data_IF_491966367911
#
_entry.id   IF_491966367911
#
_cell.length_a   1.000
_cell.length_b   1.000
_cell.length_c   1.000
_cell.angle_alpha   90.00
_cell.angle_beta   90.00
_cell.angle_gamma   90.00
#
_symmetry.space_group_name_H-M   'P 1'
#
loop_
_entity.id
_entity.type
_entity.pdbx_description
1 polymer ?
#
# COMPACT_ATOMS: atom_id res chain seq x y z
N UNK A 1 -7.18 -29.70 15.62
CA UNK A 1 -6.51 -29.86 13.81
C UNK A 1 -6.09 -28.44 13.11
N UNK A 2 -4.60 -28.32 13.41
CA UNK A 2 -3.67 -27.45 12.62
C UNK A 2 -3.59 -27.58 11.66
N UNK A 3 -4.68 -26.62 10.45
CA UNK A 3 -3.84 -26.59 8.68
C UNK A 3 -2.69 -26.06 9.09
N UNK A 4 -1.81 -26.73 8.20
CA UNK A 4 -0.44 -26.13 8.07
C UNK A 4 -1.37 -25.15 6.88
N UNK A 5 -1.23 -24.24 6.84
CA UNK A 5 -2.05 -22.96 5.28
C UNK A 5 -0.49 -22.90 5.00
N UNK A 6 -0.62 -24.09 3.50
CA UNK A 6 0.29 -23.74 2.27
C UNK A 6 0.37 -22.39 1.76
N UNK A 7 1.01 -21.50 2.24
CA UNK A 7 1.69 -20.44 1.66
C UNK A 7 2.18 -20.68 0.21
N UNK A 8 0.98 -20.27 -0.97
CA UNK A 8 1.91 -20.20 -2.09
C UNK A 8 3.04 -19.18 -2.60
N UNK A 9 4.46 -19.74 -3.32
CA UNK A 9 5.75 -19.47 -3.55
C UNK A 9 5.28 -17.81 -4.02
N UNK A 10 6.14 -16.70 -3.66
CA UNK A 10 5.91 -15.49 -4.52
C UNK A 10 6.82 -16.10 -5.92
N UNK A 11 5.68 -15.02 -7.00
CA UNK A 11 6.28 -15.12 -8.67
C UNK A 11 8.23 -14.83 -8.47
N UNK A 12 8.81 -15.35 -9.00
CA UNK A 12 9.80 -15.06 -9.65
C UNK A 12 10.42 -13.50 -10.34
N UNK A 13 11.39 -12.77 -9.79
CA UNK A 13 11.65 -11.68 -10.16
C UNK A 13 10.81 -10.26 -9.61
N UNK A 14 11.32 -9.39 -10.49
CA UNK A 14 10.48 -7.84 -9.74
C UNK A 14 9.18 -8.11 -9.02
N UNK A 15 8.15 -8.92 -9.83
CA UNK A 15 6.84 -9.35 -9.36
C UNK A 15 7.30 -10.02 -7.89
N UNK A 16 7.99 -11.06 -7.50
CA UNK A 16 8.11 -11.76 -6.61
C UNK A 16 8.55 -10.74 -5.30
N UNK A 17 9.06 -9.58 -5.61
CA UNK A 17 9.37 -8.39 -4.47
C UNK A 17 8.28 -7.77 -3.96
N UNK A 18 7.43 -7.46 -4.78
CA UNK A 18 6.34 -6.92 -4.56
C UNK A 18 4.95 -8.05 -3.77
N UNK A 19 5.20 -9.15 -4.46
CA UNK A 19 4.62 -10.40 -3.42
C UNK A 19 4.87 -10.60 -2.27
N UNK A 20 6.36 -10.24 -1.80
CA UNK A 20 7.24 -10.51 -0.24
C UNK A 20 6.07 -9.15 0.59
N UNK A 21 6.34 -8.14 -0.30
CA UNK A 21 5.45 -7.15 0.07
C UNK A 21 4.02 -6.90 0.78
N UNK A 22 3.27 -7.39 -0.24
CA UNK A 22 1.32 -7.38 -0.82
C UNK A 22 1.38 -8.56 0.00
N UNK A 23 1.75 -9.93 0.29
CA UNK A 23 1.46 -11.14 0.71
C UNK A 23 1.49 -11.61 -0.57
N UNK A 24 2.23 -13.11 -0.18
CA UNK A 24 2.40 -14.07 -1.30
C UNK A 24 0.96 -14.62 -1.78
N UNK A 25 0.58 -14.65 -3.25
CA UNK A 25 -0.49 -14.96 -3.94
C UNK A 25 -1.29 -13.94 -3.96
N UNK A 26 -1.18 -12.62 -3.85
CA UNK A 26 -1.94 -11.40 -3.81
C UNK A 26 -2.15 -11.29 -5.70
N UNK A 27 -3.69 -11.09 -6.49
CA UNK A 27 -3.69 -11.36 -7.65
C UNK A 27 -3.14 -9.82 -7.89
N UNK A 28 -3.24 -9.57 -9.14
CA UNK A 28 -2.29 -8.58 -9.93
C UNK A 28 -3.87 -7.27 -9.55
N UNK A 29 -4.87 -7.36 -9.75
CA UNK A 29 -5.68 -6.67 -8.92
C UNK A 29 -5.37 -6.35 -7.48
N UNK A 30 -5.39 -7.28 -6.69
CA UNK A 30 -5.16 -6.71 -5.09
C UNK A 30 -3.82 -5.92 -5.44
N UNK A 31 -2.89 -6.08 -5.94
CA UNK A 31 -1.42 -5.52 -6.44
C UNK A 31 -1.56 -4.32 -6.85
N UNK A 32 -2.45 -3.85 -7.98
CA UNK A 32 -2.99 -2.73 -8.09
C UNK A 32 -3.54 -2.16 -7.32
N UNK A 33 -4.62 -2.65 -6.29
CA UNK A 33 -5.80 -1.71 -5.70
C UNK A 33 -4.55 -1.08 -4.34
N UNK A 34 -3.42 -2.18 -3.73
CA UNK A 34 -2.62 -1.47 -2.63
C UNK A 34 -1.61 -0.84 -2.86
N UNK A 35 -1.41 -0.54 -4.34
CA UNK A 35 -0.48 0.40 -4.80
C UNK A 35 -1.03 1.84 -5.17
N UNK A 36 -1.94 1.91 -6.10
CA UNK A 36 -2.45 3.04 -6.68
C UNK A 36 -3.39 3.55 -6.19
N UNK A 37 -4.27 2.93 -4.80
CA UNK A 37 -5.19 3.47 -4.02
C UNK A 37 -4.62 4.49 -2.94
N UNK A 38 -3.47 4.06 -2.61
CA UNK A 38 -2.62 4.68 -1.11
C UNK A 38 -1.57 5.68 -1.88
N UNK A 39 -1.45 6.00 -3.22
CA UNK A 39 -0.47 6.55 -4.48
C UNK A 39 -1.90 7.88 -4.47
N UNK A 40 -3.20 7.31 -4.90
CA UNK A 40 -4.17 8.78 -4.80
C UNK A 40 -4.26 9.34 -3.74
N UNK A 41 -4.40 8.88 -2.44
CA UNK A 41 -4.30 8.76 -1.44
C UNK A 41 -3.66 10.18 -0.88
N UNK A 42 -2.00 9.93 -1.34
CA UNK A 42 -1.14 10.57 -0.49
C UNK A 42 -0.93 11.58 -1.90
N UNK A 43 -1.19 11.43 -2.94
CA UNK A 43 -1.34 13.01 -3.93
C UNK A 43 -2.45 13.87 -3.69
N UNK A 44 -3.42 13.56 -3.17
CA UNK A 44 -4.72 13.72 -2.61
C UNK A 44 -4.30 14.68 -1.12
N UNK A 45 -3.30 14.30 -0.45
CA UNK A 45 -3.59 14.89 0.78
C UNK A 45 -2.21 15.87 0.90
N UNK A 46 -1.60 15.80 -0.18
CA UNK A 46 -0.85 16.60 -0.47
C UNK A 46 -0.73 17.78 -1.40
N UNK A 47 -2.08 17.54 -2.09
CA UNK A 47 -2.89 18.36 -2.88
C UNK A 47 -3.65 19.37 -1.97
N UNK A 48 -4.26 18.67 -0.68
CA UNK A 48 -5.14 19.67 -0.27
C UNK A 48 -4.18 20.25 0.94
N UNK A 49 -3.28 19.87 1.44
CA UNK A 49 -2.62 20.43 2.23
C UNK A 49 -2.26 21.84 1.94
N UNK A 50 -1.49 21.34 0.23
CA UNK A 50 -1.14 22.77 -0.25
C UNK A 50 -2.32 23.65 -0.49
N UNK A 51 -3.58 23.41 -0.67
CA UNK A 51 -4.64 24.32 -1.08
C UNK A 51 -4.85 25.10 0.48
N UNK A 52 -5.13 23.94 1.42
CA UNK A 52 -5.51 24.54 2.42
C UNK A 52 -4.52 25.17 3.69
N UNK A 53 -3.34 24.56 3.69
CA UNK A 53 -2.68 25.62 4.66
C UNK A 53 -1.40 26.00 3.88
N UNK A 54 -0.85 25.58 2.73
CA UNK A 54 -0.05 26.69 2.01
C UNK A 54 1.49 26.59 2.50
N UNK A 55 1.71 26.69 3.72
CA UNK A 55 2.98 27.16 4.80
C UNK A 55 3.81 26.11 4.81
N UNK A 56 3.23 25.00 4.75
CA UNK A 56 4.24 23.92 4.55
C UNK A 56 5.59 23.63 4.01
N UNK A 57 7.30 23.51 5.06
CA UNK A 57 8.07 23.32 4.38
C UNK A 57 7.97 21.40 3.13
N UNK A 58 8.79 21.61 2.65
CA UNK A 58 8.77 20.34 1.91
C UNK A 58 9.12 19.80 2.40
N UNK A 59 9.50 19.15 3.48
CA UNK A 59 9.70 17.88 4.60
C UNK A 59 8.04 17.83 5.11
N UNK A 60 7.75 18.80 5.58
CA UNK A 60 6.30 18.29 6.17
C UNK A 60 5.27 17.63 4.68
N UNK A 61 5.54 18.28 3.99
CA UNK A 61 4.37 18.02 2.56
C UNK A 61 5.08 16.27 2.23
N UNK A 62 6.32 16.01 2.42
CA UNK A 62 6.91 14.48 1.90
C UNK A 62 6.56 13.68 3.66
N UNK A 63 6.66 14.18 4.39
CA UNK A 63 5.79 13.40 5.72
C UNK A 63 4.22 13.17 5.58
N UNK A 64 3.40 14.06 5.41
CA UNK A 64 2.14 13.87 4.69
C UNK A 64 1.79 13.28 3.82
N UNK A 65 2.41 12.92 2.98
CA UNK A 65 2.53 11.83 1.58
C UNK A 65 2.70 10.50 1.96
N UNK A 66 4.00 10.28 2.70
CA UNK A 66 4.06 9.40 3.31
C UNK A 66 3.16 8.57 4.35
N UNK A 67 2.77 9.71 5.15
CA UNK A 67 1.33 9.25 6.21
C UNK A 67 0.52 8.58 5.20
N UNK A 68 0.13 9.71 4.63
CA UNK A 68 -1.16 9.23 3.88
C UNK A 68 -1.00 8.18 2.50
N UNK A 69 0.31 7.75 2.42
CA UNK A 69 0.32 6.59 1.57
C UNK A 69 0.62 5.14 2.74
N UNK A 70 1.00 5.31 3.90
CA UNK A 70 1.21 4.06 4.48
C UNK A 70 -0.36 3.86 5.74
N UNK A 71 -1.01 4.67 5.84
CA UNK A 71 -2.11 4.71 6.32
C UNK A 71 -3.51 3.70 5.24
N UNK A 72 -3.68 4.28 3.72
CA UNK A 72 -4.11 3.78 3.00
C UNK A 72 -4.03 2.44 3.01
N UNK A 73 -2.64 2.25 2.38
CA UNK A 73 -1.73 0.95 2.13
C UNK A 73 -2.19 -0.24 3.15
N UNK A 74 -1.71 0.45 4.31
CA UNK A 74 -2.41 -0.78 5.19
C UNK A 74 -3.64 -1.34 5.21
N UNK A 75 -4.74 -0.33 5.45
CA UNK A 75 -6.42 -0.35 5.54
C UNK A 75 -6.55 -1.29 4.14
N UNK A 76 -6.13 -0.86 3.29
CA UNK A 76 -6.12 -1.65 1.47
C UNK A 76 -4.89 -3.00 1.72
N UNK A 77 -4.15 -3.54 2.41
CA UNK A 77 -3.30 -4.83 2.29
C UNK A 77 -4.52 -5.28 3.63
N UNK A 78 -4.57 -4.96 4.66
CA UNK A 78 -5.22 -5.64 5.77
C UNK A 78 -6.84 -5.96 4.82
N UNK A 79 -7.17 -5.51 4.19
CA UNK A 79 -8.68 -5.98 3.59
C UNK A 79 -8.31 -6.73 2.60
N UNK A 80 -7.56 -6.73 2.19
CA UNK A 80 -7.31 -7.97 0.89
C UNK A 80 -7.88 -9.21 1.31
N UNK A 81 -7.75 -10.60 0.83
CA UNK A 81 -7.67 -11.90 1.04
C UNK A 81 -6.37 -12.26 1.34
N UNK A 82 -5.23 -11.71 0.34
CA UNK A 82 -3.55 -11.97 0.57
C UNK A 82 -3.11 -11.37 2.06
N UNK A 83 -3.78 -10.65 2.25
CA UNK A 83 -3.24 -9.91 3.91
C UNK A 83 -3.83 -10.53 4.89
N UNK A 84 -5.18 -11.05 5.19
CA UNK A 84 -6.15 -12.25 5.71
C UNK A 84 -5.74 -13.21 6.40
N UNK A 85 -4.67 -13.81 5.13
CA UNK A 85 -4.50 -15.14 5.41
C UNK A 85 -3.13 -15.53 6.03
#
# INVERSE_FOLDING_TARGET
MTTEQHLPNPRTGLPGILDRFAGPGATSVELALQFLLPLLAAGTAVAYATYAVGTWSALQYVVCALLAFDIVGGIITNSTSSGKR
#
